data_IF_829684538163
#
_entry.id   IF_829684538163
#
_cell.length_a   1.000
_cell.length_b   1.000
_cell.length_c   1.000
_cell.angle_alpha   90.00
_cell.angle_beta   90.00
_cell.angle_gamma   90.00
#
_symmetry.space_group_name_H-M   'P 1'
#
loop_
_entity.id
_entity.type
_entity.pdbx_description
1 polymer ?
#
# COMPACT_ATOMS: atom_id res chain seq x y z
N UNK A 1 -36.87 -4.75 1.83
CA UNK A 1 -36.05 -5.81 0.81
C UNK A 1 -34.68 -5.55 1.49
N UNK A 2 -33.84 -6.56 1.49
CA UNK A 2 -32.80 -6.98 2.07
C UNK A 2 -31.54 -6.26 0.85
N UNK A 3 -30.81 -5.80 0.99
CA UNK A 3 -29.96 -5.20 -0.20
C UNK A 3 -29.01 -6.65 -0.30
N UNK A 4 -28.95 -7.27 -1.29
CA UNK A 4 -28.08 -8.60 -1.20
C UNK A 4 -26.73 -7.78 -1.40
N UNK A 5 -26.06 -6.78 -1.09
CA UNK A 5 -24.98 -6.63 -1.48
C UNK A 5 -24.00 -7.56 -1.16
N UNK A 6 -22.96 -7.85 -1.89
CA UNK A 6 -22.17 -9.21 -1.23
C UNK A 6 -21.08 -8.44 -0.24
N UNK A 7 -20.13 -8.95 0.86
CA UNK A 7 -19.30 -8.42 1.47
C UNK A 7 -18.36 -8.40 1.03
N UNK A 8 -17.40 -8.02 0.88
CA UNK A 8 -15.86 -7.83 0.82
C UNK A 8 -14.93 -7.49 1.49
N UNK A 9 -13.62 -8.40 2.28
CA UNK A 9 -12.93 -8.33 3.14
C UNK A 9 -11.88 -8.14 2.17
N UNK A 10 -10.70 -7.07 2.35
CA UNK A 10 -9.38 -7.00 1.87
C UNK A 10 -8.68 -6.70 2.46
N UNK A 11 -7.29 -7.91 2.72
CA UNK A 11 -6.91 -7.83 4.04
C UNK A 11 -5.00 -7.16 3.16
N UNK A 12 -4.95 -6.25 3.40
CA UNK A 12 -3.59 -5.07 2.82
C UNK A 12 -3.79 -4.30 2.47
N UNK A 13 -3.52 -2.77 2.60
CA UNK A 13 -3.98 -1.73 2.14
C UNK A 13 -2.51 -0.80 1.04
N UNK A 14 -2.17 -2.08 0.36
CA UNK A 14 -1.00 -2.27 -0.40
C UNK A 14 -1.83 -1.46 -1.65
N UNK A 15 -1.11 -0.85 -2.76
CA UNK A 15 -1.40 -0.86 -4.33
C UNK A 15 -2.56 -1.40 -4.59
N UNK A 16 -2.26 -3.07 -4.27
CA UNK A 16 -2.93 -3.61 -5.19
C UNK A 16 -4.32 -3.56 -4.26
N UNK A 17 -4.62 -3.78 -2.91
CA UNK A 17 -5.78 -3.96 -2.58
C UNK A 17 -6.33 -2.37 -2.49
N UNK A 18 -5.98 -1.37 -2.65
CA UNK A 18 -6.31 0.02 -2.50
C UNK A 18 -7.37 0.24 -3.88
N UNK A 19 -6.39 -0.30 -4.76
CA UNK A 19 -6.92 -0.85 -6.19
C UNK A 19 -8.35 -1.48 -6.42
N UNK A 20 -8.26 -2.54 -6.17
CA UNK A 20 -9.19 -3.52 -5.88
C UNK A 20 -10.24 -2.84 -5.39
N UNK A 21 -10.31 -2.32 -4.07
CA UNK A 21 -11.01 -1.62 -3.39
C UNK A 21 -11.94 -0.85 -4.09
N UNK A 22 -11.12 0.18 -4.33
CA UNK A 22 -11.42 1.64 -5.37
C UNK A 22 -12.70 0.80 -6.77
N UNK A 23 -12.13 -0.05 -7.22
CA UNK A 23 -12.80 -0.50 -8.09
C UNK A 23 -14.21 -1.65 -8.13
N UNK A 24 -13.87 -1.82 -7.04
CA UNK A 24 -15.58 -2.42 -5.95
C UNK A 24 -16.30 -1.80 -5.39
N UNK A 25 -16.07 -0.65 -5.44
CA UNK A 25 -16.49 0.65 -5.05
C UNK A 25 -17.45 1.53 -6.04
N UNK A 26 -16.69 1.60 -7.52
CA UNK A 26 -17.86 2.19 -8.29
C UNK A 26 -19.36 0.95 -8.38
N UNK A 27 -20.04 0.15 -7.16
CA UNK A 27 -20.47 -0.50 -7.69
C UNK A 27 -21.18 -0.79 -6.31
N UNK A 28 -21.63 0.51 -5.52
CA UNK A 28 -21.97 0.37 -3.86
C UNK A 28 -22.94 -0.11 -3.80
N UNK A 29 -23.79 -0.57 -4.89
CA UNK A 29 -25.48 -1.31 -4.47
C UNK A 29 -25.00 -2.49 -4.80
N UNK A 30 -23.84 -3.45 -4.75
CA UNK A 30 -23.37 -4.74 -5.00
C UNK A 30 -22.49 -4.70 -4.51
N UNK A 31 -21.64 -4.17 -3.88
CA UNK A 31 -20.49 -4.35 -2.89
C UNK A 31 -20.49 -3.40 -1.39
N UNK A 32 -20.32 -4.28 -0.58
CA UNK A 32 -20.17 -3.45 1.25
C UNK A 32 -18.54 -4.05 1.26
N UNK A 33 -17.73 -2.95 1.05
CA UNK A 33 -15.88 -3.35 1.20
C UNK A 33 -15.30 -2.87 2.45
N UNK A 34 -14.75 -3.87 3.03
CA UNK A 34 -13.54 -3.33 3.96
C UNK A 34 -12.65 -3.63 3.93
N UNK A 35 -11.74 -3.06 4.36
CA UNK A 35 -9.76 -3.32 4.01
C UNK A 35 -9.25 -3.45 5.45
N UNK A 36 -8.69 -4.11 5.76
CA UNK A 36 -7.48 -4.40 7.21
C UNK A 36 -6.64 -4.39 6.57
N UNK A 37 -5.59 -3.17 7.42
CA UNK A 37 -4.04 -2.97 7.33
C UNK A 37 -3.98 -3.89 8.35
N UNK A 38 -2.39 -4.09 8.68
CA UNK A 38 -1.68 -4.28 9.96
C UNK A 38 -1.17 -3.10 10.07
N UNK A 39 -0.33 -1.93 9.12
CA UNK A 39 0.56 -0.50 9.51
C UNK A 39 -0.82 0.48 9.95
N UNK A 40 -0.19 1.15 10.60
CA UNK A 40 -1.37 2.20 10.68
C UNK A 40 -1.25 3.01 9.76
N UNK A 41 -0.89 2.68 8.63
CA UNK A 41 -1.09 3.80 7.54
C UNK A 41 -1.06 2.98 5.93
N UNK A 42 -1.90 3.14 5.68
CA UNK A 42 -2.21 2.55 3.86
C UNK A 42 -0.96 2.81 2.99
N UNK A 43 -0.84 2.16 1.86
CA UNK A 43 0.55 2.18 1.02
C UNK A 43 1.42 1.06 0.83
N UNK A 44 1.27 0.10 2.10
CA UNK A 44 1.87 -1.33 1.78
C UNK A 44 3.28 -0.44 1.59
N UNK A 45 3.84 -1.31 0.26
CA UNK A 45 5.42 -0.75 0.15
C UNK A 45 6.10 0.84 -0.57
N UNK A 46 4.63 1.46 -0.95
CA UNK A 46 4.74 2.47 -1.32
C UNK A 46 4.50 4.05 -0.25
N UNK A 47 6.01 3.55 0.81
CA UNK A 47 5.67 4.88 2.25
C UNK A 47 6.81 5.75 1.55
N UNK A 48 6.13 7.35 2.02
CA UNK A 48 7.17 8.49 2.20
C UNK A 48 7.58 8.13 3.62
N UNK A 49 9.06 9.03 3.70
CA UNK A 49 9.48 9.84 5.03
C UNK A 49 9.73 11.39 4.91
N UNK A 50 9.69 11.59 6.02
CA UNK A 50 9.97 13.47 6.05
C UNK A 50 11.52 13.60 6.08
N UNK A 51 11.79 14.55 5.68
CA UNK A 51 13.23 14.71 5.21
C UNK A 51 13.61 16.14 6.16
N UNK A 52 14.42 16.62 6.70
CA UNK A 52 14.90 18.41 6.61
C UNK A 52 15.17 19.04 5.34
N UNK A 53 14.21 20.17 5.02
CA UNK A 53 14.10 20.42 3.40
C UNK A 53 15.66 21.33 3.88
N UNK A 54 15.71 22.17 4.77
CA UNK A 54 17.10 22.77 4.43
C UNK A 54 18.45 22.07 4.61
N UNK A 55 18.33 20.76 4.86
CA UNK A 55 19.69 20.20 4.64
C UNK A 55 19.71 19.49 3.57
N UNK A 56 18.71 18.87 2.96
CA UNK A 56 18.68 17.77 1.71
C UNK A 56 17.71 18.84 0.34
N UNK A 57 17.13 20.12 0.88
CA UNK A 57 16.43 20.69 -0.39
C UNK A 57 15.28 20.07 -1.03
N UNK A 58 14.53 18.95 0.02
CA UNK A 58 13.54 18.73 -0.35
C UNK A 58 12.43 18.19 0.58
N UNK A 59 11.31 18.06 1.11
CA UNK A 59 10.69 17.62 2.90
C UNK A 59 10.35 16.45 2.75
N UNK A 60 10.50 15.39 1.78
CA UNK A 60 10.09 14.39 1.53
C UNK A 60 10.80 13.53 0.90
N UNK A 61 10.94 12.40 1.10
CA UNK A 61 11.38 11.17 0.17
C UNK A 61 10.54 10.10 0.25
N UNK A 62 10.41 9.43 -1.28
CA UNK A 62 9.80 8.02 -1.29
C UNK A 62 10.95 6.57 -0.73
N UNK A 63 10.47 6.23 0.13
CA UNK A 63 11.85 5.21 0.55
C UNK A 63 11.16 3.77 -0.17
N UNK A 64 10.02 3.48 0.03
CA UNK A 64 9.51 1.99 -0.39
C UNK A 64 9.63 1.53 -1.81
N UNK A 65 9.89 2.23 -2.90
CA UNK A 65 9.60 1.94 -3.92
C UNK A 65 11.08 2.11 -4.70
N UNK A 66 12.22 2.78 -4.17
CA UNK A 66 13.53 2.97 -4.90
C UNK A 66 14.30 2.12 -4.41
N UNK A 67 13.95 0.98 -3.79
CA UNK A 67 15.08 -0.12 -3.50
C UNK A 67 15.72 0.58 -1.66
N UNK A 68 15.06 1.33 -1.22
CA UNK A 68 15.11 1.00 0.26
C UNK A 68 14.80 0.48 1.15
N UNK A 69 13.44 -0.37 1.25
CA UNK A 69 12.64 -1.48 1.91
C UNK A 69 13.24 -2.79 2.41
N UNK A 70 13.43 -2.57 3.69
CA UNK A 70 13.80 -4.15 3.53
C UNK A 70 12.89 -5.19 2.69
N UNK A 71 12.50 -5.43 1.93
CA UNK A 71 12.11 -6.25 1.04
C UNK A 71 13.13 -6.20 0.01
N UNK A 72 13.58 -5.02 -0.57
CA UNK A 72 14.95 -4.90 -1.55
C UNK A 72 15.84 -5.46 -1.33
N UNK A 73 16.31 -5.22 0.17
CA UNK A 73 17.17 -6.42 1.30
C UNK A 73 17.97 -7.63 0.70
N UNK A 74 16.64 -8.44 0.85
CA UNK A 74 16.52 -9.73 0.60
C UNK A 74 16.63 -10.06 -1.21
N UNK A 75 16.03 -9.20 -1.97
CA UNK A 75 16.38 -9.36 -3.66
C UNK A 75 18.34 -8.84 -3.34
N UNK A 76 18.89 -8.14 -2.77
CA UNK A 76 20.11 -7.82 -3.30
C UNK A 76 21.15 -9.15 -2.41
N UNK A 77 20.57 -9.28 -1.50
CA UNK A 77 21.68 -10.65 -0.61
C UNK A 77 21.54 -11.99 -1.59
N UNK A 78 20.31 -12.28 -2.44
CA UNK A 78 19.92 -12.84 -3.32
C UNK A 78 20.96 -13.31 -4.89
N UNK A 79 21.04 -12.10 -4.85
CA UNK A 79 21.54 -11.49 -6.54
C UNK A 79 23.45 -11.15 -5.82
N UNK A 80 24.30 -11.19 -4.70
CA UNK A 80 25.66 -11.09 -4.60
C UNK A 80 25.81 -12.36 -4.32
N UNK A 81 25.06 -13.16 -4.48
CA UNK A 81 25.78 -14.80 -4.91
C UNK A 81 26.17 -14.98 -5.61
N UNK A 82 26.11 -14.83 -6.56
CA UNK A 82 26.59 -14.58 -8.19
C UNK A 82 27.10 -13.92 -8.81
#
# INVERSE_FOLDING_TARGET
MTSDKKHIVIVGAGAAGMSCAATLMNHPNKFKVTVLEACDVAGGQATSIPLDEERYGAAWMNNGVQGGSPVSYNVLVRYRRY
#
